data_IF_512645186904
#
_entry.id   IF_512645186904
#
_cell.length_a   1.000
_cell.length_b   1.000
_cell.length_c   1.000
_cell.angle_alpha   90.00
_cell.angle_beta   90.00
_cell.angle_gamma   90.00
#
_symmetry.space_group_name_H-M   'P 1'
#
loop_
_entity.id
_entity.type
_entity.pdbx_description
1 polymer ?
#
# COMPACT_ATOMS: atom_id res chain seq x y z
N UNK A 1 -9.66 -4.44 -25.31
CA UNK A 1 -9.94 -2.87 -24.83
C UNK A 1 -9.07 -1.73 -25.37
N UNK A 2 -9.56 -1.40 -26.32
CA UNK A 2 -8.75 -0.06 -26.58
C UNK A 2 -7.48 0.72 -26.32
N UNK A 3 -6.30 1.01 -26.59
CA UNK A 3 -4.96 1.84 -25.77
C UNK A 3 -5.81 3.45 -25.16
N UNK A 4 -7.07 3.77 -26.12
CA UNK A 4 -7.76 5.47 -26.36
C UNK A 4 -8.36 5.43 -25.36
N UNK A 5 -8.96 4.15 -24.68
CA UNK A 5 -9.94 4.00 -23.15
C UNK A 5 -9.13 4.71 -22.22
N UNK A 6 -8.23 3.83 -21.76
CA UNK A 6 -7.20 4.24 -21.19
C UNK A 6 -6.24 5.57 -21.15
N UNK A 7 -5.68 5.72 -21.69
CA UNK A 7 -5.13 7.36 -21.94
C UNK A 7 -6.11 8.48 -21.60
N UNK A 8 -7.41 8.30 -22.00
CA UNK A 8 -8.34 9.14 -21.81
C UNK A 8 -8.75 9.32 -20.31
N UNK A 9 -9.01 8.08 -19.59
CA UNK A 9 -9.07 8.43 -18.11
C UNK A 9 -7.64 8.80 -17.11
N UNK A 10 -6.23 8.42 -17.82
CA UNK A 10 -5.24 8.83 -17.11
C UNK A 10 -5.15 10.80 -17.42
N UNK A 11 -5.80 11.00 -18.44
CA UNK A 11 -6.00 12.33 -19.24
C UNK A 11 -6.79 12.94 -18.06
N UNK A 12 -7.67 12.65 -17.87
CA UNK A 12 -9.20 13.01 -17.18
C UNK A 12 -8.28 13.05 -15.62
N UNK A 13 -8.11 11.90 -14.98
CA UNK A 13 -7.28 12.24 -13.55
C UNK A 13 -6.48 12.91 -13.21
N UNK A 14 -5.32 12.95 -14.30
CA UNK A 14 -4.13 14.13 -14.00
C UNK A 14 -4.49 15.07 -14.36
N UNK A 15 -5.94 15.91 -15.11
CA UNK A 15 -6.12 17.36 -15.05
C UNK A 15 -6.78 17.39 -13.18
N UNK A 16 -8.08 16.61 -13.12
CA UNK A 16 -8.84 16.58 -11.69
C UNK A 16 -7.63 16.45 -10.78
N UNK A 17 -6.46 16.10 -10.80
CA UNK A 17 -5.35 16.11 -9.58
C UNK A 17 -4.42 17.74 -9.58
N UNK A 18 -4.75 17.82 -11.14
CA UNK A 18 -4.00 18.94 -11.13
C UNK A 18 -4.55 20.54 -10.66
N UNK A 19 -5.78 20.26 -10.74
CA UNK A 19 -7.04 21.33 -10.22
C UNK A 19 -7.40 21.24 -8.88
N UNK A 20 -7.30 20.19 -8.61
CA UNK A 20 -6.99 20.17 -6.85
C UNK A 20 -5.64 20.77 -6.32
N UNK A 21 -4.52 20.43 -6.84
CA UNK A 21 -3.29 20.74 -6.41
C UNK A 21 -3.43 22.37 -6.66
N UNK A 22 -4.00 23.47 -7.30
CA UNK A 22 -4.30 24.24 -7.57
C UNK A 22 -5.12 24.81 -6.35
N UNK A 23 -6.62 24.49 -6.26
CA UNK A 23 -7.25 25.01 -4.89
C UNK A 23 -6.38 24.75 -4.06
N UNK A 24 -5.84 23.81 -3.23
CA UNK A 24 -4.96 23.41 -2.57
C UNK A 24 -3.77 24.34 -2.31
N UNK A 25 -3.15 25.36 -3.39
CA UNK A 25 -2.19 26.26 -3.70
C UNK A 25 -2.61 27.28 -2.82
N UNK A 26 -3.50 27.60 -3.42
CA UNK A 26 -4.87 28.95 -3.19
C UNK A 26 -5.09 28.67 -2.19
N UNK A 27 -5.62 27.73 -1.25
CA UNK A 27 -5.90 28.00 0.38
C UNK A 27 -5.03 28.00 0.90
N UNK A 28 -3.62 27.46 0.35
CA UNK A 28 -2.61 27.48 1.02
C UNK A 28 -1.73 29.55 1.48
N UNK A 29 -1.90 29.55 -0.04
CA UNK A 29 -1.59 31.38 0.02
C UNK A 29 -2.37 32.43 0.69
N UNK A 30 -3.76 31.46 0.65
CA UNK A 30 -5.08 32.49 1.49
C UNK A 30 -4.53 32.21 2.98
N UNK A 31 -4.71 30.91 3.95
CA UNK A 31 -3.54 30.65 5.00
C UNK A 31 -2.40 31.75 5.31
N UNK A 32 -1.89 31.89 4.32
CA UNK A 32 -0.72 32.64 4.70
C UNK A 32 -0.60 34.00 4.33
N UNK A 33 -1.84 34.59 3.61
CA UNK A 33 -1.92 36.06 3.64
C UNK A 33 -2.94 36.34 4.83
N UNK A 34 -3.46 35.56 5.49
CA UNK A 34 -4.55 36.00 6.60
C UNK A 34 -3.45 36.01 7.77
N UNK A 35 -2.43 34.90 8.00
CA UNK A 35 -1.54 34.71 8.77
C UNK A 35 -0.50 35.93 8.81
N UNK A 36 0.16 36.29 7.74
CA UNK A 36 1.34 37.65 7.80
C UNK A 36 -0.15 38.62 8.30
N UNK A 37 -1.28 39.20 8.02
CA UNK A 37 -2.18 40.01 7.80
C UNK A 37 -2.31 40.25 9.09
N UNK A 38 -2.78 38.86 9.80
CA UNK A 38 -2.85 38.83 11.17
C UNK A 38 -1.69 39.16 12.56
N UNK A 39 -0.31 38.95 11.94
CA UNK A 39 0.46 39.14 12.61
C UNK A 39 0.95 40.37 13.01
N UNK A 40 0.55 41.05 11.28
CA UNK A 40 1.08 42.43 11.15
C UNK A 40 0.09 43.81 11.66
N UNK A 41 -1.41 43.18 12.13
CA UNK A 41 -2.02 43.66 13.39
C UNK A 41 -1.26 44.27 14.42
N UNK A 42 -1.60 46.15 14.56
CA UNK A 42 -1.82 46.50 15.57
C UNK A 42 -2.33 45.84 16.81
N UNK A 43 -2.03 45.71 18.28
CA UNK A 43 -2.42 44.70 19.11
C UNK A 43 -3.74 45.58 19.50
N UNK A 44 -4.15 46.64 19.59
CA UNK A 44 -5.33 47.72 19.46
C UNK A 44 -6.59 47.80 18.64
N UNK A 45 -5.77 46.79 17.33
CA UNK A 45 -6.94 46.79 15.91
C UNK A 45 -7.33 45.22 16.44
N UNK A 46 -6.83 44.49 16.93
CA UNK A 46 -7.03 43.04 17.11
C UNK A 46 -8.60 42.89 17.40
N UNK A 47 -9.25 42.53 16.18
CA UNK A 47 -10.90 41.97 16.68
C UNK A 47 -11.57 43.01 16.21
N UNK A 48 -11.56 44.13 15.70
CA UNK A 48 -12.16 45.40 15.17
C UNK A 48 -12.20 44.73 13.42
N UNK A 49 -11.84 44.38 12.53
CA UNK A 49 -11.52 43.91 11.21
C UNK A 49 -10.61 42.60 11.35
N UNK A 50 -11.15 41.29 10.95
CA UNK A 50 -10.06 40.11 10.66
C UNK A 50 -9.59 40.30 9.72
N UNK A 51 -8.26 40.80 9.26
CA UNK A 51 -7.98 40.68 7.93
C UNK A 51 -8.28 39.68 7.00
N UNK A 52 -8.62 38.49 7.38
CA UNK A 52 -9.41 37.23 6.61
C UNK A 52 -10.82 37.87 5.90
N UNK A 53 -11.47 38.87 6.11
CA UNK A 53 -12.59 39.62 5.61
C UNK A 53 -12.40 40.41 4.23
N UNK A 54 -11.23 40.79 4.39
CA UNK A 54 -10.44 40.97 2.56
C UNK A 54 -10.25 39.64 1.54
N UNK A 55 -9.48 39.20 2.16
CA UNK A 55 -8.65 37.72 1.73
C UNK A 55 -9.78 37.16 0.95
N UNK A 56 -10.54 36.22 2.05
CA UNK A 56 -11.91 35.48 1.57
C UNK A 56 -12.40 35.75 0.46
N UNK A 57 -12.95 37.14 -0.01
CA UNK A 57 -13.55 36.97 -1.16
C UNK A 57 -12.64 36.80 -2.37
N UNK A 58 -11.89 37.33 -2.79
CA UNK A 58 -10.74 37.01 -3.59
C UNK A 58 -10.14 35.40 -3.50
N UNK A 59 -9.96 34.90 -2.72
CA UNK A 59 -9.66 33.47 -2.70
C UNK A 59 -10.96 32.68 -3.55
N UNK A 60 -11.96 33.11 -2.44
CA UNK A 60 -13.15 32.13 -3.06
C UNK A 60 -13.29 32.58 -4.11
N UNK A 61 -13.37 34.11 -5.00
CA UNK A 61 -13.10 33.65 -6.41
C UNK A 61 -12.47 33.11 -7.28
N UNK A 62 -11.19 33.24 -6.65
CA UNK A 62 -9.77 32.00 -7.69
C UNK A 62 -10.22 30.79 -7.20
N UNK A 63 -10.89 30.24 -6.42
CA UNK A 63 -11.56 28.88 -6.57
C UNK A 63 -12.79 28.82 -7.09
N UNK A 64 -13.75 29.52 -7.13
CA UNK A 64 -14.96 29.51 -8.19
C UNK A 64 -14.66 29.24 -9.56
N UNK A 65 -13.61 30.37 -10.02
CA UNK A 65 -12.83 30.21 -11.43
C UNK A 65 -12.25 28.68 -11.49
N UNK A 66 -11.34 28.44 -10.55
CA UNK A 66 -10.71 26.93 -10.72
C UNK A 66 -12.32 25.74 -11.31
N UNK A 67 -12.67 25.76 -10.09
CA UNK A 67 -14.12 25.04 -10.25
C UNK A 67 -14.98 24.70 -11.34
N UNK A 68 -14.94 26.45 -12.18
CA UNK A 68 -15.63 26.98 -13.58
C UNK A 68 -14.86 26.10 -14.25
N UNK A 69 -13.40 25.85 -14.21
CA UNK A 69 -12.50 25.56 -15.20
C UNK A 69 -12.47 23.72 -15.07
N UNK A 70 -12.46 23.25 -14.33
CA UNK A 70 -12.96 22.09 -13.84
C UNK A 70 -13.79 21.30 -14.37
N UNK A 71 -14.98 21.88 -14.11
CA UNK A 71 -16.93 21.34 -14.47
C UNK A 71 -16.84 21.61 -16.09
N UNK A 72 -15.86 23.00 -16.80
CA UNK A 72 -15.72 23.15 -18.26
C UNK A 72 -14.95 22.40 -18.99
N UNK A 73 -13.48 21.73 -17.89
CA UNK A 73 -13.00 20.45 -18.77
C UNK A 73 -13.61 19.30 -18.66
N UNK A 74 -14.27 19.06 -17.01
CA UNK A 74 -14.96 17.88 -17.13
C UNK A 74 -16.52 17.56 -17.82
N UNK A 75 -17.04 18.64 -18.21
CA UNK A 75 -17.78 18.52 -19.00
C UNK A 75 -18.05 18.21 -20.73
N UNK A 76 -16.57 19.18 -21.18
CA UNK A 76 -16.37 18.78 -22.48
C UNK A 76 -15.56 17.38 -22.70
N UNK A 77 -15.20 16.71 -21.50
CA UNK A 77 -14.75 15.53 -21.63
C UNK A 77 -15.80 13.94 -21.18
N UNK A 78 -16.88 14.88 -20.71
CA UNK A 78 -17.82 14.01 -20.69
C UNK A 78 -19.34 13.67 -21.96
N UNK A 79 -19.03 14.83 -22.70
CA UNK A 79 -19.48 15.36 -24.34
C UNK A 79 -18.45 14.16 -24.98
N UNK A 80 -17.37 13.86 -25.08
CA UNK A 80 -16.77 12.61 -25.60
C UNK A 80 -17.30 11.55 -25.02
N UNK A 81 -18.08 10.69 -26.17
CA UNK A 81 -18.65 9.42 -25.94
C UNK A 81 -17.66 8.66 -24.52
N UNK A 82 -18.02 8.51 -23.45
CA UNK A 82 -17.87 8.03 -22.33
C UNK A 82 -17.81 6.60 -22.84
N UNK A 83 -16.44 6.21 -22.85
CA UNK A 83 -15.96 4.45 -22.96
C UNK A 83 -16.57 3.51 -21.81
N UNK A 84 -17.34 2.78 -21.74
CA UNK A 84 -17.97 2.24 -20.48
C UNK A 84 -16.28 1.70 -19.69
N UNK A 85 -17.33 1.95 -17.94
CA UNK A 85 -16.35 1.95 -16.95
C UNK A 85 -15.46 0.55 -17.00
N UNK A 86 -14.24 0.85 -17.16
CA UNK A 86 -13.18 -0.35 -17.81
C UNK A 86 -12.47 -0.79 -16.40
N UNK A 87 -12.82 -1.54 -15.70
CA UNK A 87 -12.02 -2.49 -15.19
C UNK A 87 -10.99 -3.19 -16.25
N UNK A 88 -9.65 -3.06 -16.21
CA UNK A 88 -8.76 -3.37 -17.25
C UNK A 88 -9.86 -4.79 -17.63
N UNK A 89 -9.86 -5.07 -19.02
CA UNK A 89 -10.50 -5.94 -19.37
C UNK A 89 -10.14 -7.73 -18.66
N UNK A 90 -10.75 -8.35 -18.54
CA UNK A 90 -10.14 -9.48 -17.39
C UNK A 90 -9.38 -10.41 -18.74
N UNK A 91 -8.02 -10.21 -18.55
CA UNK A 91 -7.10 -11.21 -19.47
C UNK A 91 -5.77 -10.06 -20.15
N UNK A 92 -6.13 -8.46 -19.82
CA UNK A 92 -5.30 -7.87 -20.44
C UNK A 92 -4.36 -7.46 -19.29
N UNK A 93 -3.01 -7.46 -20.09
CA UNK A 93 -1.64 -6.66 -19.03
C UNK A 93 -1.65 -4.71 -19.60
N UNK A 94 -1.52 -4.38 -18.26
CA UNK A 94 -1.22 -2.94 -18.51
C UNK A 94 0.56 -2.84 -19.09
N UNK A 95 0.96 -1.67 -19.72
CA UNK A 95 2.33 -1.47 -19.61
C UNK A 95 3.19 -1.18 -18.15
N UNK A 96 4.25 -1.62 -18.54
CA UNK A 96 4.72 -2.18 -16.97
C UNK A 96 5.45 -0.71 -16.60
N UNK A 97 5.40 0.59 -17.63
CA UNK A 97 5.76 1.88 -16.90
C UNK A 97 4.56 2.97 -16.34
N UNK A 98 3.29 2.19 -17.17
CA UNK A 98 1.86 2.78 -16.46
C UNK A 98 1.96 2.15 -14.99
N UNK A 99 1.83 0.79 -14.65
CA UNK A 99 1.93 0.74 -13.54
C UNK A 99 2.57 0.82 -12.45
N UNK A 100 3.94 0.92 -13.03
CA UNK A 100 4.55 1.97 -11.83
C UNK A 100 4.68 3.14 -11.50
N UNK A 101 4.19 4.14 -12.38
CA UNK A 101 3.93 5.67 -12.16
C UNK A 101 2.43 5.49 -11.05
N UNK A 102 1.58 4.57 -11.28
CA UNK A 102 0.08 4.61 -10.83
C UNK A 102 0.35 3.60 -9.44
N UNK A 103 0.75 3.34 -9.10
CA UNK A 103 2.07 2.54 -7.62
C UNK A 103 2.48 3.89 -7.04
N UNK A 104 3.75 4.52 -7.54
CA UNK A 104 3.81 5.79 -6.99
C UNK A 104 2.95 6.81 -6.76
N UNK A 105 2.25 6.88 -7.56
CA UNK A 105 1.10 7.95 -7.32
C UNK A 105 0.34 7.61 -6.30
N UNK A 106 -0.03 6.57 -6.38
CA UNK A 106 -1.10 5.90 -4.95
C UNK A 106 -0.89 5.50 -3.68
N UNK A 107 0.29 4.98 -3.65
CA UNK A 107 1.46 5.25 -2.58
C UNK A 107 1.38 6.61 -2.09
N UNK A 108 1.96 7.89 -2.65
CA UNK A 108 2.26 9.34 -2.29
C UNK A 108 0.83 9.62 -1.71
N UNK A 109 -0.67 9.57 -2.57
CA UNK A 109 -1.39 10.62 -2.17
C UNK A 109 -3.12 9.75 -2.71
N UNK A 110 -2.51 8.05 -2.42
CA UNK A 110 -4.08 7.54 -2.88
C UNK A 110 -5.20 7.52 -1.48
N UNK A 111 -4.59 7.94 -0.88
CA UNK A 111 -6.48 8.18 -0.13
C UNK A 111 -6.65 9.59 -0.42
N UNK A 112 -5.95 10.26 -1.18
CA UNK A 112 -6.85 11.69 -1.62
C UNK A 112 -7.39 11.57 -3.05
N UNK A 113 -6.85 10.69 -3.93
CA UNK A 113 -7.44 10.40 -5.03
C UNK A 113 -8.45 9.35 -4.67
N UNK A 114 -8.48 8.55 -3.85
CA UNK A 114 -9.95 7.63 -3.41
C UNK A 114 -11.23 8.10 -3.27
N UNK A 115 -10.82 9.50 -1.96
CA UNK A 115 -11.34 10.62 -1.30
C UNK A 115 -12.44 11.61 -2.30
N UNK A 116 -11.96 11.62 -3.70
CA UNK A 116 -11.67 12.40 -4.60
C UNK A 116 -12.38 11.40 -5.77
N UNK A 117 -12.46 10.45 -5.60
CA UNK A 117 -13.26 9.73 -7.06
C UNK A 117 -12.40 10.12 -8.16
N UNK A 118 -10.93 9.90 -7.91
CA UNK A 118 -9.94 10.29 -9.08
C UNK A 118 -9.73 8.64 -9.70
N UNK A 119 -10.18 8.84 -11.18
CA UNK A 119 -9.99 7.50 -12.09
C UNK A 119 -8.70 6.94 -11.75
N UNK A 120 -7.61 7.87 -11.12
CA UNK A 120 -6.25 7.50 -10.75
C UNK A 120 -6.04 6.23 -9.96
N UNK A 121 -7.34 6.33 -9.14
CA UNK A 121 -7.16 5.66 -7.71
C UNK A 121 -7.36 4.38 -7.80
N UNK A 122 -6.31 3.20 -7.41
CA UNK A 122 -6.30 1.65 -7.51
C UNK A 122 -7.51 1.12 -7.24
N UNK A 123 -8.44 0.69 -7.43
CA UNK A 123 -9.11 -0.65 -6.98
C UNK A 123 -8.16 -1.82 -6.47
N UNK A 124 -8.79 -2.46 -5.28
CA UNK A 124 -7.92 -3.88 -4.73
C UNK A 124 -8.33 -4.95 -5.99
N UNK A 125 -7.37 -5.46 -6.37
CA UNK A 125 -8.31 -6.74 -7.55
C UNK A 125 -6.79 -7.73 -7.37
N UNK A 126 -7.06 -8.60 -7.89
CA UNK A 126 -6.36 -10.03 -8.03
C UNK A 126 -5.77 -9.60 -9.34
N UNK A 127 -4.60 -10.53 -9.57
CA UNK A 127 -3.62 -10.71 -11.04
C UNK A 127 -3.18 -11.67 -11.32
N UNK A 128 -3.04 -12.49 -12.00
CA UNK A 128 -2.44 -13.81 -12.26
C UNK A 128 -2.02 -13.56 -14.04
N UNK A 129 -0.28 -13.61 -13.51
CA UNK A 129 0.67 -13.27 -14.34
C UNK A 129 0.60 -12.12 -15.28
N UNK A 130 0.33 -11.15 -14.01
CA UNK A 130 0.39 -9.40 -14.47
C UNK A 130 -0.99 -9.50 -15.44
N UNK A 131 -2.09 -10.46 -15.26
CA UNK A 131 -3.37 -10.25 -16.09
C UNK A 131 -4.70 -9.70 -14.78
N UNK A 132 -5.28 -8.85 -14.69
CA UNK A 132 -6.24 -8.54 -14.18
C UNK A 132 -7.55 -9.83 -13.99
N UNK A 133 -7.76 -10.47 -13.12
CA UNK A 133 -8.52 -11.55 -12.54
C UNK A 133 -9.45 -11.14 -12.08
N UNK A 134 -10.86 -12.00 -12.47
CA UNK A 134 -12.28 -11.40 -11.91
C UNK A 134 -12.92 -12.61 -11.39
N UNK A 135 -13.04 -13.19 -9.79
CA UNK A 135 -12.91 -14.33 -9.11
C UNK A 135 -14.58 -14.36 -9.86
N UNK A 136 -15.48 -13.64 -10.18
CA UNK A 136 -16.77 -14.23 -10.30
C UNK A 136 -16.88 -14.10 -11.91
N UNK A 137 -15.71 -14.47 -12.90
CA UNK A 137 -15.76 -14.85 -14.31
C UNK A 137 -15.97 -15.85 -14.52
N UNK A 138 -16.69 -16.65 -15.49
CA UNK A 138 -17.30 -17.97 -15.84
C UNK A 138 -16.02 -18.71 -16.25
N UNK A 139 -14.63 -17.66 -16.91
CA UNK A 139 -13.72 -18.64 -17.52
C UNK A 139 -12.77 -18.86 -16.91
N UNK A 140 -12.88 -18.52 -15.37
CA UNK A 140 -11.53 -18.54 -14.16
C UNK A 140 -10.77 -19.55 -14.27
N UNK A 141 -11.30 -20.83 -14.17
CA UNK A 141 -11.40 -22.12 -15.12
C UNK A 141 -9.77 -22.09 -16.05
N UNK A 142 -10.73 -21.62 -17.40
CA UNK A 142 -9.31 -21.42 -18.29
C UNK A 142 -8.44 -20.51 -18.28
N UNK A 143 -8.61 -19.33 -17.37
CA UNK A 143 -8.12 -18.34 -16.84
C UNK A 143 -6.31 -18.73 -16.37
N UNK A 144 -6.78 -19.69 -15.68
CA UNK A 144 -5.73 -19.81 -14.61
C UNK A 144 -5.00 -21.22 -14.94
N UNK A 145 -5.23 -21.79 -15.96
CA UNK A 145 -4.94 -22.94 -16.88
C UNK A 145 -4.31 -23.98 -16.20
N UNK A 146 -5.10 -24.65 -14.69
CA UNK A 146 -4.30 -25.59 -13.73
C UNK A 146 -4.38 -24.99 -12.68
N UNK A 147 -5.11 -24.55 -11.90
CA UNK A 147 -5.46 -23.91 -11.04
C UNK A 147 -4.92 -25.35 -9.64
N UNK A 148 -4.06 -24.84 -8.81
CA UNK A 148 -3.90 -26.38 -7.71
C UNK A 148 -4.66 -26.02 -6.59
N UNK A 149 -4.97 -26.85 -5.74
CA UNK A 149 -5.60 -27.06 -4.81
C UNK A 149 -5.41 -25.96 -3.31
N UNK A 150 -3.72 -25.12 -3.73
CA UNK A 150 -3.08 -24.40 -3.07
C UNK A 150 -3.00 -22.95 -3.50
N UNK A 151 -4.01 -22.04 -2.79
CA UNK A 151 -3.76 -20.66 -3.22
C UNK A 151 -2.69 -19.78 -2.68
N UNK A 152 -1.87 -19.11 -3.77
CA UNK A 152 -1.23 -18.29 -2.66
C UNK A 152 -1.51 -16.69 -2.91
N UNK A 153 -1.34 -16.27 -2.01
CA UNK A 153 -1.69 -14.48 -2.11
C UNK A 153 -0.34 -13.79 -2.40
N UNK A 154 -0.44 -13.02 -3.35
CA UNK A 154 0.88 -12.36 -2.88
C UNK A 154 0.84 -10.74 -3.04
N UNK A 155 1.10 -10.06 -1.97
CA UNK A 155 0.90 -8.64 -1.38
C UNK A 155 2.09 -8.14 -1.29
N UNK A 156 2.33 -6.62 -2.21
CA UNK A 156 3.29 -6.24 -2.17
C UNK A 156 3.45 -5.28 -1.34
N UNK A 157 4.57 -3.98 -1.75
CA UNK A 157 4.98 -3.21 -0.30
C UNK A 157 4.41 -1.72 -0.90
N UNK A 158 4.80 -0.99 -0.56
CA UNK A 158 4.21 0.78 -0.67
C UNK A 158 4.95 0.74 -1.81
N UNK A 159 4.20 1.89 -2.60
CA UNK A 159 4.63 2.59 -4.03
C UNK A 159 5.06 1.56 -4.64
N UNK A 160 4.59 -0.04 -4.78
CA UNK A 160 4.94 -1.00 -5.71
C UNK A 160 3.22 -1.59 -6.40
N UNK A 161 3.54 -2.40 -7.60
CA UNK A 161 2.58 -2.97 -8.61
C UNK A 161 3.23 -4.49 -8.64
N UNK A 162 2.42 -5.32 -8.90
CA UNK A 162 2.37 -6.75 -9.02
C UNK A 162 3.84 -6.82 -10.37
N UNK A 163 4.61 -6.20 -10.85
CA UNK A 163 5.80 -6.05 -11.79
C UNK A 163 6.99 -6.01 -10.67
N UNK A 164 6.82 -5.89 -9.64
CA UNK A 164 8.14 -5.21 -8.80
C UNK A 164 8.34 -7.04 -8.15
N UNK A 165 7.11 -8.28 -7.88
CA UNK A 165 7.68 -9.13 -8.20
C UNK A 165 8.49 -10.24 -8.89
N UNK A 166 8.93 -9.47 -9.91
CA UNK A 166 9.79 -10.10 -10.53
C UNK A 166 11.12 -8.73 -10.50
N UNK A 167 12.08 -9.28 -9.46
CA UNK A 167 13.66 -8.72 -9.88
C UNK A 167 14.62 -9.66 -10.13
N UNK A 168 15.53 -9.17 -10.99
CA UNK A 168 16.94 -10.04 -11.03
C UNK A 168 16.99 -11.17 -11.80
N UNK A 169 15.83 -11.38 -12.37
CA UNK A 169 15.57 -12.82 -13.26
C UNK A 169 15.17 -13.61 -12.27
N UNK A 170 14.31 -13.28 -11.09
CA UNK A 170 13.61 -13.94 -9.88
C UNK A 170 12.42 -13.53 -9.45
N UNK A 171 11.59 -14.31 -9.14
CA UNK A 171 9.83 -14.41 -9.15
C UNK A 171 9.60 -15.62 -8.02
N UNK A 172 9.65 -15.24 -6.89
CA UNK A 172 8.93 -16.24 -5.62
C UNK A 172 7.96 -16.68 -5.87
N UNK A 173 6.36 -16.15 -6.47
CA UNK A 173 5.54 -16.72 -6.67
C UNK A 173 5.04 -18.26 -7.79
N UNK A 174 6.58 -17.36 -9.04
CA UNK A 174 6.75 -18.57 -10.15
C UNK A 174 7.84 -19.46 -9.75
N UNK A 175 8.40 -19.74 -8.59
CA UNK A 175 9.32 -20.42 -7.71
C UNK A 175 8.73 -21.37 -7.24
N UNK A 176 7.67 -20.57 -6.48
CA UNK A 176 6.67 -21.15 -5.22
C UNK A 176 5.56 -22.45 -6.26
N UNK A 177 5.08 -21.73 -7.21
CA UNK A 177 4.65 -22.69 -8.22
C UNK A 177 5.12 -24.13 -8.78
N UNK A 178 6.15 -24.03 -9.15
CA UNK A 178 7.08 -25.09 -9.49
C UNK A 178 7.59 -26.05 -7.67
N UNK A 179 7.89 -25.38 -7.01
CA UNK A 179 8.64 -25.76 -5.89
C UNK A 179 7.64 -26.48 -5.19
N UNK A 180 6.73 -26.09 -4.26
CA UNK A 180 5.46 -26.07 -4.15
C UNK A 180 3.94 -26.48 -4.23
N UNK A 181 3.91 -26.60 -5.70
CA UNK A 181 2.62 -26.99 -6.38
C UNK A 181 1.67 -25.41 -6.09
N UNK A 182 2.26 -24.25 -5.91
CA UNK A 182 0.58 -23.60 -5.49
C UNK A 182 0.67 -22.57 -6.89
N UNK A 183 -0.48 -22.04 -6.77
CA UNK A 183 -1.08 -21.47 -7.75
C UNK A 183 -0.78 -19.37 -7.25
N UNK A 184 0.33 -18.79 -7.36
CA UNK A 184 0.07 -17.65 -6.78
C UNK A 184 -0.82 -16.36 -7.90
N UNK A 185 -1.33 -15.45 -7.06
CA UNK A 185 -2.27 -14.66 -7.83
C UNK A 185 -1.60 -13.60 -6.87
N UNK A 186 -0.92 -12.54 -7.41
CA UNK A 186 -0.47 -10.86 -7.07
C UNK A 186 -1.88 -10.22 -6.64
N UNK A 187 -1.88 -9.40 -5.81
CA UNK A 187 -2.83 -8.71 -5.09
C UNK A 187 -2.46 -7.07 -6.03
N UNK A 188 -2.93 -6.24 -6.57
CA UNK A 188 -2.70 -4.55 -6.83
C UNK A 188 -4.08 -4.04 -6.16
N UNK A 189 -3.43 -2.92 -5.55
CA UNK A 189 -4.22 -1.95 -4.55
C UNK A 189 -3.39 -0.72 -4.22
N UNK A 190 -4.16 0.09 -3.52
CA UNK A 190 -4.05 1.42 -3.84
C UNK A 190 -2.86 1.57 -2.32
N UNK A 191 -1.86 1.42 -2.54
CA UNK A 191 -0.87 1.47 -0.88
C UNK A 191 -1.09 2.82 0.02
N UNK A 192 -1.76 4.22 -0.54
CA UNK A 192 -1.95 4.80 -0.02
C UNK A 192 -3.21 5.05 0.68
N UNK A 193 -3.97 4.61 0.97
CA UNK A 193 -5.17 3.52 1.98
C UNK A 193 -4.40 3.78 3.38
N UNK A 194 -5.37 3.11 4.06
CA UNK A 194 -4.97 3.15 5.42
C UNK A 194 -4.96 1.36 5.53
N UNK A 195 -3.90 0.95 6.38
CA UNK A 195 -4.05 -0.30 6.10
C UNK A 195 -4.65 -1.24 6.47
N UNK A 196 -5.44 -0.83 7.55
CA UNK A 196 -6.89 -1.76 8.29
C UNK A 196 -7.94 -1.21 6.42
N UNK A 197 -7.72 -0.42 5.87
CA UNK A 197 -9.34 -0.49 5.09
C UNK A 197 -8.36 -2.14 4.05
N UNK A 198 -7.33 -1.38 3.45
CA UNK A 198 -6.47 -2.53 2.25
C UNK A 198 -6.72 -3.91 2.94
N UNK A 199 -6.65 -4.18 4.54
CA UNK A 199 -6.77 -5.56 5.24
C UNK A 199 -7.96 -6.21 4.90
N UNK A 200 -9.05 -5.30 5.61
CA UNK A 200 -10.36 -5.51 4.83
C UNK A 200 -11.00 -6.02 3.86
N UNK A 201 -10.62 -5.28 2.63
CA UNK A 201 -10.49 -5.64 1.49
C UNK A 201 -10.07 -6.72 0.87
N UNK A 202 -9.02 -7.07 1.36
CA UNK A 202 -8.33 -8.14 1.38
C UNK A 202 -9.08 -9.34 1.69
N UNK A 203 -9.23 -9.27 3.14
CA UNK A 203 -10.32 -10.56 3.28
C UNK A 203 -11.71 -10.58 2.63
N UNK A 204 -11.79 -9.51 2.19
CA UNK A 204 -13.34 -9.65 1.69
C UNK A 204 -12.77 -10.15 0.06
N UNK A 205 -11.91 -9.85 -0.79
CA UNK A 205 -11.47 -10.65 -1.86
C UNK A 205 -11.40 -11.85 -2.06
N UNK A 206 -10.36 -12.79 -0.56
CA UNK A 206 -9.58 -13.55 -0.46
C UNK A 206 -10.85 -14.48 -0.49
N UNK A 207 -12.00 -14.23 0.23
CA UNK A 207 -13.76 -15.08 0.21
C UNK A 207 -13.82 -14.75 -0.96
N UNK A 208 -14.13 -14.45 -1.70
CA UNK A 208 -14.51 -14.15 -3.26
C UNK A 208 -13.57 -15.01 -3.74
N UNK A 209 -12.48 -15.19 -3.61
CA UNK A 209 -11.47 -15.94 -4.40
C UNK A 209 -11.55 -17.47 -4.25
N UNK A 210 -11.78 -17.29 -2.94
CA UNK A 210 -12.53 -18.98 -2.30
C UNK A 210 -13.65 -19.67 -2.60
N UNK A 211 -14.40 -18.82 -2.44
CA UNK A 211 -16.06 -19.31 -3.13
C UNK A 211 -15.85 -19.54 -4.73
N UNK A 212 -15.04 -18.68 -5.77
CA UNK A 212 -14.87 -19.40 -6.82
C UNK A 212 -13.96 -20.24 -7.00
N UNK A 213 -13.11 -20.47 -6.58
CA UNK A 213 -12.08 -21.27 -6.91
C UNK A 213 -12.30 -22.22 -7.81
N UNK A 214 -11.54 -22.53 -9.07
CA UNK A 214 -11.45 -23.59 -10.11
C UNK A 214 -11.21 -24.98 -9.29
N UNK A 215 -11.97 -25.97 -8.95
CA UNK A 215 -11.65 -26.78 -8.02
C UNK A 215 -11.63 -27.20 -6.31
N UNK A 216 -11.27 -28.17 -5.93
CA UNK A 216 -11.16 -28.06 -4.35
C UNK A 216 -10.42 -27.06 -3.97
N UNK A 217 -10.28 -26.27 -3.76
CA UNK A 217 -9.21 -24.93 -2.62
C UNK A 217 -9.02 -25.84 -1.67
N UNK A 218 -8.42 -26.10 -1.34
CA UNK A 218 -7.45 -27.00 0.39
C UNK A 218 -6.75 -26.13 1.37
N UNK A 219 -5.95 -25.06 0.61
CA UNK A 219 -4.91 -24.03 1.24
C UNK A 219 -5.13 -23.06 0.71
N UNK A 220 -5.04 -22.27 1.72
CA UNK A 220 -4.58 -20.40 1.20
C UNK A 220 -3.71 -19.86 2.24
N UNK A 221 -2.52 -19.83 1.23
CA UNK A 221 -1.42 -19.09 1.61
C UNK A 221 -1.18 -17.69 1.39
N UNK A 222 -0.73 -16.61 2.46
CA UNK A 222 -0.56 -15.23 1.88
C UNK A 222 1.18 -14.93 2.04
N UNK A 223 1.63 -14.21 1.38
CA UNK A 223 3.13 -13.55 1.60
C UNK A 223 2.67 -11.88 1.28
N UNK A 224 3.47 -11.26 2.25
CA UNK A 224 3.44 -10.06 2.19
C UNK A 224 4.54 -9.68 2.09
N UNK A 225 5.05 -8.58 1.50
CA UNK A 225 6.38 -7.82 1.03
C UNK A 225 6.31 -6.43 2.14
N UNK A 226 6.80 -6.10 2.78
CA UNK A 226 7.10 -5.04 3.30
C UNK A 226 5.84 -4.18 4.15
N UNK A 227 5.21 -3.41 3.54
CA UNK A 227 3.61 -2.99 3.94
C UNK A 227 2.45 -3.99 3.52
N UNK A 228 2.86 -4.97 2.42
CA UNK A 228 1.95 -5.88 2.81
C UNK A 228 1.97 -6.90 3.55
N UNK A 229 2.84 -7.51 4.19
CA UNK A 229 2.89 -8.02 5.42
C UNK A 229 1.90 -6.97 6.85
N UNK A 230 1.84 -5.91 6.64
CA UNK A 230 0.86 -5.56 7.54
C UNK A 230 -0.37 -5.58 7.09
N UNK A 231 -1.18 -5.59 5.67
CA UNK A 231 -2.24 -5.47 4.95
C UNK A 231 -2.72 -6.87 5.10
N UNK A 232 -1.54 -7.75 4.81
CA UNK A 232 -1.85 -9.48 5.19
C UNK A 232 -2.55 -9.87 6.95
N UNK A 233 -1.65 -9.29 7.49
CA UNK A 233 -2.06 -9.23 9.13
C UNK A 233 -3.46 -8.73 9.50
N UNK A 234 -3.48 -6.95 8.65
CA UNK A 234 -4.92 -6.29 9.19
C UNK A 234 -6.13 -7.08 8.34
N UNK A 235 -6.12 -8.13 7.16
CA UNK A 235 -7.00 -8.88 6.68
C UNK A 235 -7.25 -10.30 7.62
N UNK A 236 -6.12 -10.78 8.10
CA UNK A 236 -6.49 -12.00 8.66
C UNK A 236 -7.07 -11.43 10.00
N UNK A 237 -7.10 -10.51 10.76
CA UNK A 237 -7.49 -10.11 11.95
C UNK A 237 -9.05 -9.86 11.59
N UNK A 238 -9.15 -9.01 10.48
CA UNK A 238 -10.53 -9.04 9.59
C UNK A 238 -11.68 -10.21 9.55
N UNK A 239 -10.79 -11.09 9.10
CA UNK A 239 -11.35 -12.58 8.63
C UNK A 239 -11.94 -12.91 10.20
N UNK A 240 -11.10 -13.13 10.76
CA UNK A 240 -11.22 -13.58 12.65
C UNK A 240 -12.84 -12.89 12.93
N UNK A 241 -12.07 -11.66 13.22
CA UNK A 241 -13.34 -10.70 13.64
C UNK A 241 -14.97 -11.29 13.40
N UNK A 242 -15.03 -11.07 11.66
CA UNK A 242 -16.25 -11.31 10.66
C UNK A 242 -16.40 -13.09 10.66
N UNK A 243 -15.28 -13.84 10.95
CA UNK A 243 -15.48 -15.38 11.27
C UNK A 243 -15.74 -15.81 9.68
N UNK A 244 -14.88 -15.05 8.57
CA UNK A 244 -14.62 -15.85 7.32
C UNK A 244 -14.89 -16.75 7.18
N UNK A 245 -15.69 -17.45 6.08
CA UNK A 245 -15.50 -18.78 5.69
C UNK A 245 -14.37 -19.73 5.07
N UNK A 246 -13.45 -18.67 4.66
CA UNK A 246 -12.29 -18.89 3.86
C UNK A 246 -10.96 -19.54 5.03
N UNK A 247 -11.09 -19.41 6.20
CA UNK A 247 -10.31 -19.34 7.37
C UNK A 247 -10.34 -20.99 7.45
N UNK A 248 -11.43 -21.56 6.90
CA UNK A 248 -11.38 -23.15 7.02
C UNK A 248 -10.18 -23.71 6.21
N UNK A 249 -9.37 -22.75 5.23
CA UNK A 249 -8.93 -23.68 4.52
C UNK A 249 -7.01 -22.36 4.67
N UNK A 250 -7.58 -21.95 5.73
CA UNK A 250 -5.82 -21.31 6.10
C UNK A 250 -4.49 -21.90 6.18
N UNK A 251 -3.56 -21.54 5.75
CA UNK A 251 -2.16 -22.58 6.03
C UNK A 251 -1.20 -21.31 6.39
N UNK A 252 -0.77 -20.79 5.97
CA UNK A 252 0.98 -20.07 6.05
C UNK A 252 0.58 -18.48 5.52
N UNK A 253 1.19 -17.56 6.46
CA UNK A 253 1.09 -15.69 6.04
C UNK A 253 2.61 -16.05 6.43
N UNK A 254 3.38 -15.60 5.45
CA UNK A 254 4.51 -15.25 5.64
C UNK A 254 5.13 -13.61 5.36
N UNK A 255 5.88 -12.96 6.14
CA UNK A 255 6.22 -11.79 6.01
C UNK A 255 7.37 -11.70 5.53
N UNK A 256 7.52 -11.05 4.82
CA UNK A 256 8.80 -10.70 4.55
C UNK A 256 9.47 -8.82 3.97
N UNK A 257 10.62 -8.70 5.38
CA UNK A 257 10.72 -7.37 5.81
C UNK A 257 9.62 -6.60 6.10
N UNK A 258 8.57 -7.35 6.87
CA UNK A 258 7.27 -6.45 6.95
C UNK A 258 7.45 -5.52 8.26
N UNK A 259 7.72 -3.78 8.64
CA UNK A 259 7.53 -3.08 9.28
C UNK A 259 6.83 -3.86 10.79
N UNK A 260 6.36 -4.43 11.31
CA UNK A 260 5.64 -4.75 12.41
C UNK A 260 5.33 -3.93 13.51
N UNK A 261 6.25 -3.55 14.45
CA UNK A 261 6.17 -2.19 14.86
C UNK A 261 6.77 -0.79 14.22
N UNK A 262 6.36 -0.62 13.26
CA UNK A 262 6.87 0.56 12.09
C UNK A 262 8.31 0.44 11.18
N UNK A 263 8.59 1.29 10.87
CA UNK A 263 10.12 1.90 10.49
C UNK A 263 9.92 3.07 10.79
N UNK A 264 11.25 3.58 11.18
CA UNK A 264 11.59 4.75 11.17
C UNK A 264 11.82 5.72 10.01
N UNK A 265 10.82 6.16 9.20
CA UNK A 265 10.54 6.68 7.83
C UNK A 265 11.20 7.72 7.85
N UNK A 266 11.31 8.74 9.04
CA UNK A 266 11.82 10.13 9.12
C UNK A 266 13.09 10.62 9.13
N UNK A 267 14.05 9.50 9.02
CA UNK A 267 15.17 9.53 9.79
C UNK A 267 16.32 9.61 8.65
N UNK A 268 16.25 9.98 7.71
CA UNK A 268 17.65 10.17 6.78
C UNK A 268 17.21 10.23 4.84
N UNK A 269 18.04 10.81 4.49
CA UNK A 269 17.96 10.22 2.77
C UNK A 269 17.94 9.43 1.88
N UNK A 270 18.46 8.24 2.77
CA UNK A 270 18.50 7.13 2.60
C UNK A 270 17.59 6.26 2.28
N UNK A 271 16.11 6.59 3.18
CA UNK A 271 15.10 5.81 2.91
C UNK A 271 13.97 6.28 1.79
N UNK A 272 14.32 7.79 1.31
CA UNK A 272 13.75 7.99 0.05
C UNK A 272 14.66 7.51 -0.93
N UNK A 273 16.16 7.42 -0.76
CA UNK A 273 16.74 6.70 -1.83
C UNK A 273 15.92 5.54 -2.12
N UNK A 274 16.29 4.81 -1.43
CA UNK A 274 15.64 3.18 -1.34
C UNK A 274 13.89 2.86 -1.93
N UNK A 275 13.15 4.22 -1.37
CA UNK A 275 11.80 4.59 -2.25
C UNK A 275 12.24 4.06 -3.42
N UNK A 276 13.13 5.56 -4.19
CA UNK A 276 13.80 6.16 -5.28
C UNK A 276 14.05 4.85 -6.00
N UNK A 277 14.80 3.99 -5.72
CA UNK A 277 15.29 2.59 -5.83
C UNK A 277 14.00 1.20 -6.26
N UNK A 278 13.57 1.56 -5.60
CA UNK A 278 11.94 0.83 -5.77
C UNK A 278 11.19 1.21 -6.79
N UNK A 279 10.97 2.56 -6.79
CA UNK A 279 9.87 3.65 -8.05
C UNK A 279 10.92 4.21 -8.52
N UNK A 280 11.42 4.91 -9.93
CA UNK A 280 12.29 5.80 -10.53
C UNK A 280 11.10 6.79 -10.38
N UNK A 281 9.48 6.81 -10.37
CA UNK A 281 8.88 8.30 -10.12
C UNK A 281 8.58 8.88 -8.92
N UNK A 282 9.49 7.72 -7.58
CA UNK A 282 9.60 9.07 -6.78
C UNK A 282 10.08 9.89 -6.53
N UNK A 283 11.06 9.88 -7.17
CA UNK A 283 12.55 10.82 -7.44
C UNK A 283 11.82 12.52 -7.56
N UNK A 284 10.66 12.49 -8.64
CA UNK A 284 9.97 13.95 -8.59
C UNK A 284 9.38 14.38 -7.47
N UNK A 285 8.41 13.56 -7.14
CA UNK A 285 7.61 13.25 -6.14
C UNK A 285 7.69 13.34 -4.35
N UNK A 286 9.30 13.12 -4.42
CA UNK A 286 9.59 13.21 -2.92
C UNK A 286 10.00 14.71 -2.36
N UNK A 287 10.29 15.63 -3.47
CA UNK A 287 10.51 16.69 -3.24
C UNK A 287 9.02 17.70 -2.61
N UNK A 288 7.98 17.42 -2.45
CA UNK A 288 6.82 17.08 -1.49
C UNK A 288 6.83 16.72 -0.70
N UNK A 289 7.95 17.07 0.44
CA UNK A 289 8.24 15.87 1.84
C UNK A 289 6.87 16.05 2.93
N UNK A 290 6.21 16.93 2.65
CA UNK A 290 4.75 17.09 3.15
C UNK A 290 3.58 16.76 3.10
N UNK A 291 3.60 16.06 1.94
CA UNK A 291 2.31 14.72 1.36
C UNK A 291 2.66 13.84 1.95
N UNK A 292 2.20 12.97 2.73
CA UNK A 292 1.80 11.74 3.10
C UNK A 292 0.53 11.24 2.82
N UNK A 293 0.16 10.13 2.76
CA UNK A 293 -0.79 9.31 2.94
C UNK A 293 -0.96 8.76 3.69
N UNK A 294 -2.23 8.14 3.98
CA UNK A 294 -2.65 7.26 4.89
C UNK A 294 -2.21 5.74 5.22
N UNK A 295 -1.70 5.50 4.18
CA UNK A 295 -1.06 4.39 4.40
C UNK A 295 0.61 4.19 4.85
N UNK A 296 1.28 5.57 4.39
CA UNK A 296 2.64 5.85 5.01
C UNK A 296 2.65 6.21 6.57
N UNK A 297 1.71 7.28 6.63
CA UNK A 297 1.47 7.41 8.74
C UNK A 297 1.23 5.85 9.19
N UNK A 298 0.39 5.10 8.94
CA UNK A 298 0.03 3.58 9.29
C UNK A 298 1.38 2.98 9.45
N UNK A 299 2.47 3.01 8.25
CA UNK A 299 3.70 1.84 7.92
C UNK A 299 4.39 2.68 9.17
N UNK A 300 4.55 4.06 9.29
CA UNK A 300 5.63 4.70 10.26
C UNK A 300 5.16 3.96 11.75
N UNK A 301 4.19 3.40 12.19
CA UNK A 301 3.02 2.96 13.44
C UNK A 301 2.93 1.72 13.53
N UNK A 302 3.02 0.87 11.93
CA UNK A 302 2.62 -0.03 12.10
C UNK A 302 1.02 -0.01 12.78
N UNK A 303 0.56 0.77 12.33
CA UNK A 303 -1.04 1.01 12.72
C UNK A 303 -1.82 0.00 11.66
N UNK A 304 -2.09 -1.14 12.12
CA UNK A 304 -3.16 -2.19 11.14
C UNK A 304 -4.59 -1.98 12.22
N UNK A 305 -5.31 -1.82 12.77
CA UNK A 305 -6.80 -1.70 13.12
C UNK A 305 -7.41 -0.66 12.95
N UNK A 306 -8.58 -0.55 13.19
CA UNK A 306 -9.54 0.40 12.34
C UNK A 306 -9.79 1.78 13.42
N UNK A 307 -9.63 0.94 14.76
CA UNK A 307 -9.59 1.81 16.02
C UNK A 307 -8.19 2.49 15.90
N UNK A 308 -7.36 2.10 15.76
CA UNK A 308 -5.69 2.73 15.60
C UNK A 308 -6.25 4.24 14.91
N UNK A 309 -6.81 4.43 13.55
CA UNK A 309 -7.21 6.13 12.87
C UNK A 309 -8.24 6.67 13.74
N UNK A 310 -9.05 6.24 14.79
CA UNK A 310 -9.80 6.97 15.67
C UNK A 310 -9.61 7.60 16.65
N UNK A 311 -8.36 7.22 17.03
CA UNK A 311 -7.85 7.80 18.28
C UNK A 311 -6.63 9.30 18.19
N UNK A 312 -6.59 9.58 16.49
CA UNK A 312 -5.45 10.60 16.33
C UNK A 312 -6.13 11.43 14.96
N UNK A 313 -6.72 12.21 14.95
CA UNK A 313 -7.08 13.21 14.16
C UNK A 313 -6.23 14.07 13.50
N UNK A 314 -4.80 14.54 14.21
CA UNK A 314 -4.07 15.30 13.96
C UNK A 314 -2.90 14.20 13.33
N UNK A 315 -3.00 14.38 11.95
CA UNK A 315 -2.02 13.18 11.42
C UNK A 315 -0.37 13.73 11.56
N UNK A 316 -0.28 15.16 11.97
CA UNK A 316 0.69 15.98 11.68
C UNK A 316 1.10 16.66 13.16
N UNK A 317 0.89 16.17 14.59
CA UNK A 317 0.94 16.81 15.51
C UNK A 317 2.20 16.14 15.97
N UNK A 318 3.37 16.44 17.06
CA UNK A 318 4.44 15.65 17.81
C UNK A 318 3.67 15.05 18.83
N UNK A 319 2.44 15.25 19.23
CA UNK A 319 1.89 13.90 19.85
C UNK A 319 0.65 12.48 19.15
N UNK A 320 1.42 12.75 17.38
CA UNK A 320 1.04 11.54 17.18
C UNK A 320 1.73 10.56 17.13
N UNK A 321 1.98 10.22 18.76
CA UNK A 321 2.60 8.39 19.52
C UNK A 321 1.28 7.70 19.52
N UNK A 322 0.64 7.51 18.74
CA UNK A 322 -0.44 6.09 18.72
C UNK A 322 -0.42 5.58 20.02
N UNK A 323 -1.96 5.08 20.30
CA UNK A 323 -2.25 4.08 21.23
C UNK A 323 -2.28 2.97 20.10
N UNK A 324 -1.25 2.25 19.95
CA UNK A 324 -1.54 1.02 18.98
C UNK A 324 -2.30 -0.13 19.43
N UNK A 325 -3.42 -0.21 18.89
CA UNK A 325 -4.26 -1.70 19.52
C UNK A 325 -3.36 -2.94 19.75
N UNK A 326 -3.17 -3.77 20.42
CA UNK A 326 -2.55 -4.74 20.05
C UNK A 326 -3.05 -5.70 19.11
N UNK A 327 -2.73 -5.86 18.13
CA UNK A 327 -2.75 -7.21 17.59
C UNK A 327 -2.31 -8.76 17.37
N UNK A 328 -2.75 -9.68 18.07
CA UNK A 328 -2.13 -10.69 17.80
C UNK A 328 -2.52 -11.84 16.70
N UNK A 329 -1.11 -12.60 16.56
CA UNK A 329 -1.21 -13.50 15.19
C UNK A 329 -3.17 -14.50 15.37
N UNK A 330 -3.38 -14.66 14.38
CA UNK A 330 -4.53 -15.47 13.57
C UNK A 330 -4.02 -16.92 14.21
N UNK A 331 -4.38 -17.52 15.07
CA UNK A 331 -3.86 -19.26 15.23
C UNK A 331 -4.26 -20.17 14.01
N UNK A 332 -5.19 -19.68 13.21
CA UNK A 332 -5.63 -20.53 12.15
C UNK A 332 -4.35 -20.71 11.17
N UNK A 333 -3.16 -19.89 11.04
CA UNK A 333 -2.03 -19.58 10.45
C UNK A 333 -0.53 -19.84 10.95
N UNK A 334 0.11 -20.71 10.19
CA UNK A 334 1.31 -20.63 10.68
C UNK A 334 1.89 -19.42 10.33
N UNK A 335 2.65 -19.10 11.39
CA UNK A 335 3.32 -17.45 10.81
C UNK A 335 5.03 -17.66 10.81
N UNK A 336 5.03 -16.80 9.84
CA UNK A 336 6.53 -16.91 9.39
C UNK A 336 7.37 -15.56 9.00
N UNK A 337 7.95 -15.40 9.21
CA UNK A 337 9.21 -14.10 9.37
C UNK A 337 10.31 -13.96 8.69
N UNK A 338 10.22 -13.36 7.44
CA UNK A 338 11.81 -13.02 7.03
C UNK A 338 12.37 -11.63 7.14
N UNK A 339 13.48 -11.30 7.98
CA UNK A 339 14.22 -9.86 7.96
C UNK A 339 15.61 -10.13 7.06
N UNK A 340 16.17 -9.11 7.13
CA UNK A 340 17.09 -8.75 6.25
C UNK A 340 18.24 -7.67 7.32
N UNK A 341 19.42 -7.71 6.82
CA UNK A 341 20.47 -6.77 7.30
C UNK A 341 21.61 -6.79 6.53
N UNK A 342 21.89 -5.23 6.62
CA UNK A 342 23.10 -4.98 5.47
C UNK A 342 24.38 -5.54 6.26
N UNK A 343 24.39 -6.00 7.56
CA UNK A 343 25.40 -6.11 8.50
C UNK A 343 25.85 -7.64 8.04
N UNK A 344 27.49 -7.82 8.15
CA UNK A 344 28.01 -9.00 7.93
C UNK A 344 27.35 -9.97 9.36
N UNK A 345 27.77 -9.87 10.41
CA UNK A 345 27.58 -10.79 11.40
C UNK A 345 26.50 -10.43 12.46
N UNK A 346 25.07 -11.39 12.35
CA UNK A 346 23.79 -11.08 12.95
C UNK A 346 24.55 -10.27 14.98
N UNK A 347 23.93 -9.05 14.92
CA UNK A 347 23.70 -8.39 16.37
C UNK A 347 24.94 -7.09 16.35
N UNK A 348 25.43 -6.55 15.48
CA UNK A 348 26.31 -5.29 15.58
C UNK A 348 25.18 -4.08 15.64
N UNK A 349 25.81 -2.61 16.38
CA UNK A 349 25.06 -1.94 16.71
C UNK A 349 24.15 -1.17 15.34
N UNK A 350 25.11 -1.61 14.51
CA UNK A 350 24.26 -1.06 12.85
C UNK A 350 23.01 -2.04 12.61
N UNK A 351 23.00 -3.98 12.78
CA UNK A 351 21.56 -4.42 12.42
C UNK A 351 20.59 -3.69 13.39
N UNK A 352 20.90 -3.30 14.43
CA UNK A 352 19.82 -3.00 15.36
C UNK A 352 19.09 -1.77 15.13
N UNK A 353 19.96 -0.69 14.93
CA UNK A 353 18.91 0.54 14.28
C UNK A 353 19.11 0.96 12.44
N UNK A 354 19.36 -0.14 11.38
CA UNK A 354 18.79 0.25 10.27
C UNK A 354 18.30 -0.97 9.48
N UNK A 355 18.63 -1.95 10.53
CA UNK A 355 18.04 -3.68 9.76
C UNK A 355 18.84 -3.54 8.04
N UNK A 356 17.91 -3.92 7.19
CA UNK A 356 17.62 -3.87 5.53
C UNK A 356 17.77 -2.53 5.17
N UNK A 357 18.16 -1.52 5.78
CA UNK A 357 18.32 0.10 5.31
C UNK A 357 16.42 0.76 5.15
N UNK A 358 15.63 -0.23 5.63
CA UNK A 358 14.29 0.26 6.27
C UNK A 358 13.51 0.04 7.22
N UNK A 359 13.62 -1.48 7.32
CA UNK A 359 13.11 -2.19 9.09
C UNK A 359 14.30 -2.68 9.47
N UNK A 360 14.20 -2.26 10.87
CA UNK A 360 14.89 -2.90 11.73
C UNK A 360 14.53 -4.42 12.15
N UNK A 361 15.63 -5.19 11.79
CA UNK A 361 15.21 -7.04 12.16
C UNK A 361 14.39 -7.20 13.02
N UNK A 362 14.12 -6.62 14.49
CA UNK A 362 13.31 -6.81 15.77
C UNK A 362 12.16 -6.55 15.05
N UNK A 363 11.80 -5.26 14.14
CA UNK A 363 10.32 -5.21 13.63
C UNK A 363 10.13 -5.60 12.82
N UNK A 364 10.90 -6.57 11.81
CA UNK A 364 10.81 -7.29 10.71
C UNK A 364 10.27 -9.05 11.12
N UNK A 365 10.69 -9.69 12.59
CA UNK A 365 10.40 -10.37 13.26
C UNK A 365 9.42 -10.91 14.48
N UNK A 366 8.48 -9.02 14.38
CA UNK A 366 7.42 -9.09 14.80
C UNK A 366 8.12 -8.92 16.53
N UNK A 367 9.43 -9.20 17.02
CA UNK A 367 9.82 -8.47 18.21
C UNK A 367 9.74 -7.05 19.26
N UNK A 368 9.20 -7.19 20.06
CA UNK A 368 8.83 -5.98 20.89
C UNK A 368 9.52 -6.30 22.42
N UNK A 369 9.65 -4.86 23.28
CA UNK A 369 10.00 -4.79 24.20
C UNK A 369 8.64 -5.39 25.57
N UNK A 370 7.94 -4.95 25.25
CA UNK A 370 6.59 -4.59 25.55
C UNK A 370 5.60 -6.23 24.70
N UNK A 371 5.50 -7.35 26.12
CA UNK A 371 4.92 -8.58 25.42
C UNK A 371 3.77 -8.35 24.70
N UNK A 372 2.77 -7.43 25.15
CA UNK A 372 1.38 -7.21 24.17
C UNK A 372 1.73 -7.04 22.90
N UNK A 373 2.66 -6.62 22.73
CA UNK A 373 2.88 -6.37 21.02
C UNK A 373 3.95 -7.32 20.20
N UNK A 374 4.58 -8.17 21.52
CA UNK A 374 5.02 -9.63 20.81
C UNK A 374 4.46 -10.24 19.83
N UNK A 375 4.60 -10.48 18.57
CA UNK A 375 3.75 -11.55 18.15
C UNK A 375 4.24 -13.02 18.19
N UNK A 376 4.91 -13.48 19.13
CA UNK A 376 5.56 -14.85 19.50
C UNK A 376 6.26 -15.69 18.59
N UNK A 377 6.87 -15.20 17.13
CA UNK A 377 7.31 -15.60 16.21
C UNK A 377 8.17 -16.85 16.73
N UNK A 378 8.00 -18.36 16.26
CA UNK A 378 9.16 -19.03 16.47
C UNK A 378 10.49 -18.95 16.09
N UNK A 379 11.44 -19.57 16.69
CA UNK A 379 12.82 -19.38 16.06
C UNK A 379 13.08 -20.63 14.67
N UNK A 380 12.21 -21.63 14.48
CA UNK A 380 12.14 -22.60 13.26
C UNK A 380 11.49 -21.39 12.04
N UNK A 381 10.72 -20.65 12.59
CA UNK A 381 9.29 -20.10 11.24
C UNK A 381 10.15 -18.21 11.23
N UNK A 382 11.72 -18.33 11.65
CA UNK A 382 12.22 -16.97 11.28
C UNK A 382 13.48 -17.62 9.91
N UNK A 383 13.45 -16.34 9.11
CA UNK A 383 14.73 -16.54 8.19
C UNK A 383 15.82 -15.22 8.68
N UNK A 384 16.96 -14.76 8.60
CA UNK A 384 17.76 -13.76 8.58
C UNK A 384 18.35 -13.78 7.36
N UNK A 385 18.36 -12.85 6.69
CA UNK A 385 19.69 -12.59 5.70
C UNK A 385 20.53 -11.25 5.55
N UNK A 386 21.33 -12.21 6.04
CA UNK A 386 22.93 -10.82 6.07
C UNK A 386 23.09 -10.39 4.72
N UNK A 387 24.14 -9.21 4.88
CA UNK A 387 24.68 -8.51 3.16
C UNK A 387 23.63 -8.48 2.18
N UNK A 388 22.16 -8.15 3.10
CA UNK A 388 21.25 -7.82 1.81
C UNK A 388 20.31 -6.79 2.42
N UNK A 389 19.87 -5.91 1.39
CA UNK A 389 18.64 -4.63 1.57
C UNK A 389 17.83 -5.31 1.66
N UNK A 390 16.75 -4.07 1.92
CA UNK A 390 15.18 -4.50 1.53
C UNK A 390 14.62 -5.21 0.67
N UNK A 391 14.93 -4.75 -1.00
CA UNK A 391 14.78 -4.92 -2.37
C UNK A 391 15.57 -6.64 -2.45
N UNK A 392 16.55 -6.76 -1.94
CA UNK A 392 17.32 -7.84 -2.44
C UNK A 392 16.27 -9.25 -1.60
N UNK A 393 15.61 -9.05 -0.82
CA UNK A 393 14.82 -10.18 -0.30
C UNK A 393 13.60 -10.74 -1.42
N UNK A 394 13.04 -9.59 -2.67
CA UNK A 394 12.24 -9.87 -3.64
C UNK A 394 13.39 -10.83 -4.77
N UNK A 395 14.88 -11.00 -4.28
CA UNK A 395 14.98 -11.72 -5.59
C UNK A 395 16.18 -12.98 -4.32
N UNK A 396 16.38 -12.66 -3.30
CA UNK A 396 16.97 -14.05 -2.65
C UNK A 396 17.16 -15.41 -2.76
N UNK A 397 17.66 -15.90 -3.42
CA UNK A 397 17.91 -17.42 -3.38
C UNK A 397 17.21 -18.05 -2.09
N UNK A 398 18.47 -17.34 -1.02
CA UNK A 398 17.95 -18.72 0.13
C UNK A 398 16.37 -17.97 1.17
N UNK A 399 15.75 -17.25 0.66
CA UNK A 399 14.74 -16.33 0.90
C UNK A 399 12.94 -17.62 0.34
N UNK A 400 13.83 -17.66 -1.04
CA UNK A 400 12.75 -18.55 -1.83
C UNK A 400 12.57 -20.13 -1.69
N UNK A 401 14.32 -20.42 -0.93
CA UNK A 401 14.44 -22.00 -0.88
C UNK A 401 13.47 -21.82 0.63
N UNK A 402 13.56 -21.51 1.46
CA UNK A 402 13.13 -21.32 3.01
C UNK A 402 11.75 -20.88 2.73
N UNK A 403 11.15 -20.27 1.71
CA UNK A 403 9.84 -20.31 1.16
C UNK A 403 8.95 -21.38 0.90
N UNK A 404 9.65 -22.31 -0.15
CA UNK A 404 9.00 -22.97 -0.53
C UNK A 404 8.95 -24.39 0.48
N UNK A 405 10.24 -24.57 1.02
CA UNK A 405 10.25 -25.36 2.76
C UNK A 405 8.73 -25.07 3.60
N UNK A 406 8.30 -23.93 4.06
CA UNK A 406 6.79 -23.55 5.18
C UNK A 406 5.95 -23.89 4.00
N UNK A 407 6.08 -23.56 2.91
CA UNK A 407 4.52 -23.37 2.30
C UNK A 407 4.41 -24.96 1.78
N UNK A 408 5.26 -25.75 1.49
CA UNK A 408 4.94 -27.41 1.61
C UNK A 408 4.52 -28.23 3.04
N UNK A 409 4.96 -27.73 3.70
CA UNK A 409 4.85 -28.61 5.08
C UNK A 409 3.24 -28.38 5.18
#
# INVERSE_FOLDING_TARGET
MSVFSRWRRDVEGGLRLGLDGVDRLIALTEETHVGIAEAMQPFWLRGWLPPAAFARPVYRAARLANGAVARGLGGSLALLPAPAPAAGEPGSRDAPGREIWLAALNGVIGDHLEASDNPLALAMAPRYKGRLLLPEDPHLAARLGGATDHLLLLVHGLCMADVFWHRDGHHHGRYLAGAAGVTPVGIAYNTGRHIAANGRDLAALTGRLAAHWPGPLRRISLIGYSMGGLVVRAALDQARRERMPWLAQAAHAVYLGAPHHGAPLERGGHQLQALADLNPFLAPLGRLARVRSAGITDLRHGSIAEEDRAASPDRFGREAGIVRKPVPLDPAFRHHAVAATLGVTPGDAADRLLGDGLVPVDSAFGRHPDPAYDLGIGARDRLLVTRSGHLDLLASRPVAQQLAKWIAS
#
